data_IF_819735044055
#
_entry.id   IF_819735044055
#
_cell.length_a   1.000
_cell.length_b   1.000
_cell.length_c   1.000
_cell.angle_alpha   90.00
_cell.angle_beta   90.00
_cell.angle_gamma   90.00
#
_symmetry.space_group_name_H-M   'P 1'
#
loop_
_entity.id
_entity.type
_entity.pdbx_description
1 polymer ?
#
# COMPACT_ATOMS: atom_id res chain seq x y z
N UNK A 1 5.22 -20.74 -0.33
CA UNK A 1 4.54 -20.51 -1.99
C UNK A 1 2.73 -20.15 -1.19
N UNK A 2 3.16 -20.23 0.20
CA UNK A 2 1.64 -19.97 0.71
C UNK A 2 1.26 -18.21 1.32
N UNK A 3 2.22 -17.42 0.80
CA UNK A 3 2.24 -15.77 1.49
C UNK A 3 1.38 -14.92 0.42
N UNK A 4 1.07 -15.19 -0.48
CA UNK A 4 0.37 -14.73 -1.87
C UNK A 4 -1.26 -15.23 -1.45
N UNK A 5 -1.26 -16.50 -1.91
CA UNK A 5 -2.85 -16.51 -1.09
C UNK A 5 -3.12 -16.57 0.72
N UNK A 6 -2.34 -16.67 1.38
CA UNK A 6 -2.27 -15.81 2.68
C UNK A 6 -2.99 -14.45 2.64
N UNK A 7 -2.59 -13.75 2.22
CA UNK A 7 -2.54 -12.05 1.92
C UNK A 7 -3.65 -12.18 1.51
N UNK A 8 -4.02 -12.32 0.16
CA UNK A 8 -5.68 -12.37 -0.42
C UNK A 8 -6.76 -12.86 0.35
N UNK A 9 -6.59 -14.21 1.21
CA UNK A 9 -7.82 -14.51 2.02
C UNK A 9 -7.81 -13.68 3.60
N UNK A 10 -6.41 -13.19 3.56
CA UNK A 10 -6.98 -12.18 5.18
C UNK A 10 -7.46 -10.58 4.94
N UNK A 11 -7.39 -10.25 3.38
CA UNK A 11 -8.13 -9.10 2.82
C UNK A 11 -9.35 -9.36 2.63
N UNK A 12 -9.98 -10.52 1.91
CA UNK A 12 -10.99 -10.76 2.09
C UNK A 12 -11.66 -11.12 3.07
N UNK A 13 -11.24 -12.00 4.02
CA UNK A 13 -12.15 -11.81 5.30
C UNK A 13 -12.07 -10.85 6.33
N UNK A 14 -11.33 -9.90 6.10
CA UNK A 14 -11.53 -8.32 6.34
C UNK A 14 -11.95 -7.18 6.22
N UNK A 15 -12.64 -7.80 4.69
CA UNK A 15 -13.36 -6.81 3.89
C UNK A 15 -12.55 -5.75 3.60
N UNK A 16 -11.45 -5.68 3.23
CA UNK A 16 -10.55 -4.22 3.36
C UNK A 16 -10.44 -3.87 4.66
N UNK A 17 -11.53 -4.04 6.01
CA UNK A 17 -10.68 -3.42 6.66
C UNK A 17 -9.41 -3.00 7.40
N UNK A 18 -8.68 -1.84 7.50
CA UNK A 18 -7.29 -1.85 7.90
C UNK A 18 -6.58 -2.67 8.83
N UNK A 19 -7.37 -2.04 10.28
CA UNK A 19 -7.06 -2.39 11.18
C UNK A 19 -7.11 -3.91 11.44
N UNK A 20 -8.79 -4.74 10.95
CA UNK A 20 -8.56 -6.44 11.40
C UNK A 20 -7.78 -6.66 10.53
N UNK A 21 -7.57 -6.37 9.19
CA UNK A 21 -6.34 -7.00 8.06
C UNK A 21 -4.82 -7.13 8.78
N UNK A 22 -4.65 -5.72 9.18
CA UNK A 22 -2.92 -5.83 9.30
C UNK A 22 -3.17 -6.63 10.99
N UNK A 23 -4.62 -6.03 12.16
CA UNK A 23 -4.10 -7.52 13.27
C UNK A 23 -4.32 -8.86 12.50
N UNK A 24 -4.60 -9.02 11.61
CA UNK A 24 -4.70 -10.48 11.71
C UNK A 24 -3.79 -10.84 10.94
N UNK A 25 -3.12 -10.45 10.00
CA UNK A 25 -2.06 -10.82 9.34
C UNK A 25 -0.43 -10.54 9.96
N UNK A 26 -0.28 -9.83 10.88
CA UNK A 26 0.45 -9.67 11.86
C UNK A 26 0.42 -10.86 13.36
N UNK A 27 -0.80 -11.80 13.44
CA UNK A 27 -1.21 -12.92 14.50
C UNK A 27 -1.12 -14.23 13.11
N UNK A 28 -0.98 -13.94 11.91
CA UNK A 28 -0.72 -15.39 11.09
C UNK A 28 0.58 -16.72 11.29
N UNK A 29 1.40 -15.86 11.75
CA UNK A 29 2.26 -17.33 12.33
C UNK A 29 3.82 -16.86 11.88
N UNK A 30 4.02 -18.11 11.42
CA UNK A 30 5.82 -18.07 11.05
C UNK A 30 6.26 -16.90 10.03
N UNK A 31 5.34 -16.57 8.78
CA UNK A 31 5.89 -15.77 7.86
C UNK A 31 5.32 -14.29 8.14
N UNK A 32 4.65 -14.28 9.49
CA UNK A 32 3.65 -13.06 9.48
C UNK A 32 4.37 -11.55 9.13
N UNK A 33 5.47 -11.11 9.34
CA UNK A 33 5.95 -9.83 8.80
C UNK A 33 6.11 -9.59 7.71
N UNK A 34 6.07 -11.09 6.84
CA UNK A 34 5.99 -10.93 5.40
C UNK A 34 4.54 -10.26 4.63
N UNK A 35 3.66 -11.27 5.15
CA UNK A 35 1.74 -11.03 4.76
C UNK A 35 1.84 -9.93 5.56
N UNK A 36 1.69 -9.50 6.47
CA UNK A 36 1.50 -7.92 7.13
C UNK A 36 2.09 -7.17 6.53
N UNK A 37 3.52 -6.76 6.15
CA UNK A 37 3.60 -5.68 5.18
C UNK A 37 3.12 -5.93 3.68
N UNK A 38 2.59 -6.76 3.07
CA UNK A 38 1.98 -7.18 1.80
C UNK A 38 0.52 -6.60 1.97
N UNK A 39 -0.29 -7.24 3.14
CA UNK A 39 -1.72 -6.59 3.52
C UNK A 39 -1.84 -5.39 3.68
N UNK A 40 -1.03 -4.52 4.54
CA UNK A 40 -0.74 -3.50 5.37
C UNK A 40 0.06 -2.20 3.81
N UNK A 41 0.37 -3.10 2.96
CA UNK A 41 0.57 -2.09 1.64
C UNK A 41 -0.58 -2.00 0.88
N UNK A 42 -1.17 -2.90 0.84
CA UNK A 42 -2.46 -3.22 0.13
C UNK A 42 -3.62 -2.20 0.77
N UNK A 43 -3.74 -2.43 1.93
CA UNK A 43 -4.92 -1.52 2.48
C UNK A 43 -4.42 -0.40 2.85
N UNK A 44 -2.94 0.13 2.68
CA UNK A 44 -2.62 1.57 3.26
C UNK A 44 -2.60 2.00 1.77
N UNK A 45 -2.71 1.66 0.45
CA UNK A 45 -3.22 1.75 -0.63
C UNK A 45 -4.27 2.25 -1.16
N UNK A 46 -5.12 2.02 -0.56
CA UNK A 46 -6.80 1.88 -0.54
C UNK A 46 -7.09 2.93 0.04
N UNK A 47 -6.92 3.07 1.34
CA UNK A 47 -7.36 3.90 2.35
C UNK A 47 -7.03 5.13 3.05
N UNK A 48 -5.54 5.26 2.24
CA UNK A 48 -4.27 6.37 2.66
C UNK A 48 -3.66 5.87 4.14
N UNK A 49 -3.04 6.76 4.48
CA UNK A 49 -2.44 7.07 6.06
C UNK A 49 -3.48 7.35 6.82
N UNK A 50 -4.42 8.14 6.59
CA UNK A 50 -5.72 8.52 7.22
C UNK A 50 -6.72 7.80 7.76
N UNK A 51 -6.51 6.52 6.58
CA UNK A 51 -7.42 5.33 7.12
C UNK A 51 -7.23 4.64 7.88
N UNK A 52 -5.74 4.51 8.47
CA UNK A 52 -4.97 3.93 9.74
C UNK A 52 -4.97 4.43 11.12
N UNK A 53 -5.31 3.76 11.97
CA UNK A 53 -4.62 4.42 13.22
C UNK A 53 -3.77 5.35 13.14
N UNK A 54 -4.00 6.72 13.99
CA UNK A 54 -2.95 7.62 13.94
C UNK A 54 -1.78 7.13 15.23
N UNK A 55 -2.34 6.39 16.15
CA UNK A 55 -1.14 5.57 16.90
C UNK A 55 0.05 5.19 16.41
N UNK A 56 -0.91 4.19 15.13
CA UNK A 56 0.05 3.27 14.44
C UNK A 56 1.11 4.11 13.40
N UNK A 57 0.65 4.77 12.34
CA UNK A 57 0.58 6.14 12.21
C UNK A 57 2.15 7.08 12.93
N UNK A 58 2.34 7.51 14.09
CA UNK A 58 3.01 8.41 14.44
C UNK A 58 3.97 7.34 15.30
N UNK A 59 3.95 5.93 15.80
CA UNK A 59 5.00 5.11 15.95
C UNK A 59 6.08 4.52 15.09
N UNK A 60 4.89 4.84 14.07
CA UNK A 60 6.59 4.37 12.29
C UNK A 60 7.18 5.70 12.12
N UNK A 61 6.73 6.70 11.97
CA UNK A 61 7.14 8.06 11.95
C UNK A 61 8.35 8.55 12.98
N UNK A 62 7.79 7.82 14.19
CA UNK A 62 8.77 8.40 15.29
C UNK A 62 10.04 7.58 14.86
N UNK A 63 10.81 6.96 13.85
CA UNK A 63 11.71 6.10 13.70
C UNK A 63 12.90 7.21 13.27
N UNK A 64 14.14 8.03 13.53
CA UNK A 64 15.09 8.84 12.69
C UNK A 64 15.75 8.35 11.93
N UNK A 65 15.76 6.89 11.52
CA UNK A 65 16.20 6.48 10.61
C UNK A 65 16.08 6.44 9.08
N UNK A 66 14.20 6.85 9.18
CA UNK A 66 13.45 6.89 7.71
C UNK A 66 12.40 8.22 7.49
N UNK A 67 12.54 8.53 6.47
CA UNK A 67 11.35 9.99 6.11
C UNK A 67 10.18 9.61 5.02
N UNK A 68 9.28 8.79 5.70
CA UNK A 68 8.35 7.79 5.22
C UNK A 68 7.65 8.97 4.01
N UNK A 69 7.25 10.09 4.54
CA UNK A 69 6.47 10.77 3.99
C UNK A 69 7.11 11.50 2.53
N UNK A 70 8.26 11.89 2.62
CA UNK A 70 8.94 12.54 1.85
C UNK A 70 9.32 11.36 0.42
N UNK A 71 9.23 9.85 1.03
CA UNK A 71 9.92 8.61 0.13
C UNK A 71 8.31 8.43 -0.28
N UNK A 72 7.55 8.66 0.30
CA UNK A 72 6.22 8.12 -0.02
C UNK A 72 5.67 9.29 -1.00
N UNK A 73 5.84 10.36 -1.32
CA UNK A 73 5.90 11.58 -1.68
C UNK A 73 6.64 11.61 -3.64
N UNK A 74 7.79 11.05 -3.27
CA UNK A 74 8.57 11.30 -4.47
C UNK A 74 8.26 10.05 -5.17
N UNK A 75 8.06 8.91 -4.48
CA UNK A 75 6.74 7.65 -5.44
C UNK A 75 5.76 8.47 -6.27
N UNK A 76 4.86 8.71 -5.40
CA UNK A 76 3.61 9.04 -6.00
C UNK A 76 3.64 10.26 -6.63
N UNK A 77 5.07 11.26 -7.54
CA UNK A 77 5.58 11.91 -8.18
C UNK A 77 5.44 11.27 -9.25
N UNK A 78 6.57 10.31 -9.07
CA UNK A 78 7.20 9.61 -10.68
C UNK A 78 5.79 8.55 -10.94
N UNK A 79 5.26 8.10 -10.08
CA UNK A 79 3.62 7.38 -10.49
C UNK A 79 2.78 8.46 -11.49
N UNK A 80 2.57 9.79 -11.14
CA UNK A 80 1.47 10.54 -11.84
C UNK A 80 2.54 10.72 -13.01
N UNK A 81 3.74 11.03 -13.40
CA UNK A 81 4.46 11.54 -14.27
C UNK A 81 4.31 10.73 -15.33
N UNK A 82 4.82 9.15 -15.01
CA UNK A 82 4.66 8.03 -15.80
C UNK A 82 2.85 8.13 -16.39
N UNK A 83 1.95 8.52 -15.07
CA UNK A 83 0.36 8.24 -16.22
C UNK A 83 0.10 9.38 -17.16
N UNK A 84 0.90 10.74 -16.78
CA UNK A 84 0.58 11.80 -18.12
C UNK A 84 1.52 11.60 -18.81
N UNK A 85 2.59 10.79 -18.93
CA UNK A 85 3.67 10.72 -20.17
C UNK A 85 2.28 9.17 -21.18
N UNK A 86 1.57 8.90 -20.01
CA UNK A 86 1.15 7.11 -20.86
C UNK A 86 -0.35 8.07 -21.14
N UNK A 87 -0.70 9.10 -21.20
CA UNK A 87 -1.89 9.82 -21.58
C UNK A 87 -1.86 10.18 -23.08
N UNK A 88 -0.72 11.12 -22.98
CA UNK A 88 0.01 12.02 -23.87
C UNK A 88 -0.15 11.37 -25.04
N UNK A 89 0.34 10.16 -24.59
CA UNK A 89 1.18 8.99 -25.82
C UNK A 89 0.00 8.34 -26.08
N UNK A 90 -1.34 8.18 -25.55
CA UNK A 90 -2.43 7.58 -25.88
C UNK A 90 -3.18 9.02 -27.25
N UNK A 91 -3.43 9.93 -26.29
CA UNK A 91 -4.18 11.10 -27.19
C UNK A 91 -3.13 11.57 -27.94
N UNK A 92 -1.84 11.43 -28.38
CA UNK A 92 -1.20 11.62 -30.10
C UNK A 92 -1.57 10.35 -30.70
N UNK A 93 -1.58 9.29 -30.19
CA UNK A 93 -2.02 8.36 -31.33
C UNK A 93 -3.33 8.08 -31.70
N UNK A 94 -4.46 8.28 -31.21
CA UNK A 94 -5.91 8.90 -31.31
C UNK A 94 -5.84 10.19 -31.83
N UNK A 95 -5.26 11.10 -32.09
CA UNK A 95 -4.82 12.06 -33.37
C UNK A 95 -4.48 11.83 -34.94
N UNK A 96 -4.04 10.56 -34.86
CA UNK A 96 -3.18 10.13 -36.24
C UNK A 96 -4.59 9.68 -36.92
N UNK A 97 -5.53 8.51 -36.17
CA UNK A 97 -6.35 8.05 -36.89
C UNK A 97 -7.55 9.10 -37.55
#
# INVERSE_FOLDING_TARGET
METIPATLAILTLAEGDPVRAITWSANFGRDADTIATMVGSIVGALHGASGLPSSWVAKVEANPAFTYQDDTQKLAQVVRSRIDESKKTMAAVESLG
#
